data_IF_036937443570
#
_entry.id   IF_036937443570
#
_cell.length_a   1.000
_cell.length_b   1.000
_cell.length_c   1.000
_cell.angle_alpha   90.00
_cell.angle_beta   90.00
_cell.angle_gamma   90.00
#
_symmetry.space_group_name_H-M   'P 1'
#
loop_
_entity.id
_entity.type
_entity.pdbx_description
1 polymer ?
#
# COMPACT_ATOMS: atom_id res chain seq x y z
N UNK A 1 12.16 -8.96 11.52
CA UNK A 1 12.83 -8.85 10.19
C UNK A 1 13.65 -7.86 10.30
N UNK A 2 15.38 -7.66 9.49
CA UNK A 2 15.87 -6.97 9.85
C UNK A 2 15.96 -6.62 8.45
N UNK A 3 15.03 -5.14 8.07
CA UNK A 3 14.94 -4.22 7.17
C UNK A 3 15.97 -4.34 6.35
N UNK A 4 16.33 -4.85 5.27
CA UNK A 4 17.63 -5.16 4.48
C UNK A 4 16.89 -3.91 3.35
N UNK A 5 18.50 -3.66 2.63
CA UNK A 5 18.52 -2.93 1.22
C UNK A 5 17.32 -3.37 0.49
N UNK A 6 16.66 -2.13 -0.54
CA UNK A 6 15.74 -3.14 -1.66
C UNK A 6 15.84 -2.68 -3.21
N UNK A 7 15.83 -2.91 -3.88
CA UNK A 7 15.55 -2.41 -5.57
C UNK A 7 14.05 -1.52 -5.24
N UNK A 8 13.95 -0.53 -5.96
CA UNK A 8 12.69 0.43 -5.89
C UNK A 8 12.96 1.10 -6.96
N UNK A 9 12.90 0.13 -8.60
CA UNK A 9 13.76 0.72 -9.87
C UNK A 9 12.37 1.33 -10.29
N UNK A 10 11.16 0.82 -10.62
CA UNK A 10 9.90 0.95 -10.88
C UNK A 10 9.34 1.97 -10.69
N UNK A 11 8.98 1.78 -9.31
CA UNK A 11 8.39 2.74 -8.61
C UNK A 11 9.17 4.15 -8.75
N UNK A 12 10.15 4.43 -8.53
CA UNK A 12 11.09 5.31 -8.56
C UNK A 12 10.62 6.14 -10.03
N UNK A 13 10.98 5.25 -11.05
CA UNK A 13 10.69 5.56 -12.25
C UNK A 13 9.59 6.19 -12.71
N UNK A 14 8.32 5.46 -12.26
CA UNK A 14 6.79 6.02 -12.56
C UNK A 14 6.65 7.33 -11.69
N UNK A 15 6.73 7.35 -10.42
CA UNK A 15 6.93 8.51 -9.93
C UNK A 15 7.63 10.19 -10.51
N UNK A 16 9.11 9.50 -10.76
CA UNK A 16 9.41 11.02 -11.88
C UNK A 16 8.87 11.26 -12.72
N UNK A 17 8.31 10.06 -13.37
CA UNK A 17 7.87 10.58 -15.08
C UNK A 17 5.98 11.23 -14.41
N UNK A 18 5.93 10.99 -13.41
CA UNK A 18 3.98 11.71 -13.19
C UNK A 18 4.67 13.06 -12.41
N UNK A 19 5.40 13.31 -11.76
CA UNK A 19 5.80 14.17 -10.48
C UNK A 19 6.52 15.36 -11.34
N UNK A 20 7.30 15.29 -12.51
CA UNK A 20 7.98 16.15 -13.62
C UNK A 20 9.45 16.50 -12.61
N UNK A 21 9.59 15.64 -11.65
CA UNK A 21 10.91 15.98 -10.43
C UNK A 21 11.96 15.36 -11.15
N UNK A 22 12.81 16.54 -11.52
CA UNK A 22 14.56 15.11 -12.26
C UNK A 22 15.04 14.89 -10.91
N UNK A 23 16.39 13.94 -11.22
CA UNK A 23 16.95 12.73 -10.64
C UNK A 23 17.91 14.26 -9.51
N UNK A 24 18.71 15.46 -10.35
CA UNK A 24 19.01 16.18 -9.20
C UNK A 24 18.34 16.85 -8.62
N UNK A 25 16.93 17.27 -8.45
CA UNK A 25 15.81 17.68 -7.17
C UNK A 25 15.87 16.66 -6.45
N UNK A 26 16.32 15.53 -6.60
CA UNK A 26 15.72 14.11 -5.74
C UNK A 26 16.88 13.83 -4.92
N UNK A 27 18.33 13.82 -5.47
CA UNK A 27 19.53 14.05 -4.74
C UNK A 27 19.49 15.15 -3.79
N UNK A 28 19.43 15.90 -3.94
CA UNK A 28 19.16 17.31 -3.30
C UNK A 28 18.70 17.49 -2.29
N UNK A 29 17.66 16.82 -2.53
CA UNK A 29 16.18 16.78 -1.45
C UNK A 29 16.76 15.50 -0.42
N UNK A 30 17.30 14.60 -1.17
CA UNK A 30 17.95 13.31 -0.29
C UNK A 30 19.12 13.35 0.15
N UNK A 31 20.02 14.62 0.17
CA UNK A 31 21.42 14.43 0.91
C UNK A 31 22.42 13.33 0.15
N UNK A 32 21.94 13.07 -0.80
CA UNK A 32 22.77 11.91 -1.56
C UNK A 32 23.53 12.17 -2.70
N UNK A 33 24.51 11.57 -3.37
CA UNK A 33 24.92 11.91 -4.36
C UNK A 33 24.04 12.30 -5.42
N UNK A 34 24.42 13.00 -6.73
CA UNK A 34 24.17 13.09 -7.91
C UNK A 34 23.92 11.73 -8.46
N UNK A 35 25.03 10.40 -8.59
CA UNK A 35 24.80 9.51 -9.11
C UNK A 35 24.03 8.71 -8.70
N UNK A 36 23.37 8.88 -7.10
CA UNK A 36 22.81 7.85 -6.24
C UNK A 36 21.20 7.55 -7.33
N UNK A 37 20.39 8.72 -7.44
CA UNK A 37 19.44 8.32 -8.46
C UNK A 37 19.15 7.85 -9.51
N UNK A 38 20.64 7.72 -9.84
CA UNK A 38 20.70 7.15 -11.32
C UNK A 38 21.52 5.87 -11.04
N UNK A 39 21.80 5.23 -10.16
CA UNK A 39 21.98 4.34 -9.18
C UNK A 39 20.95 3.61 -9.37
N UNK A 40 19.75 3.66 -8.75
CA UNK A 40 18.18 3.38 -8.49
C UNK A 40 17.63 3.29 -9.04
N UNK A 41 17.70 3.54 -10.61
CA UNK A 41 16.70 3.66 -11.77
C UNK A 41 17.38 2.91 -13.10
N UNK A 42 18.63 2.78 -12.84
CA UNK A 42 19.29 1.93 -14.38
C UNK A 42 18.98 0.55 -14.27
N UNK A 43 18.86 -0.27 -15.21
CA UNK A 43 18.48 -1.81 -15.80
C UNK A 43 18.92 -2.74 -14.57
N UNK A 44 20.45 -2.52 -14.20
CA UNK A 44 20.90 -3.22 -13.08
C UNK A 44 20.72 -2.35 -11.78
N UNK A 45 19.83 -1.97 -11.03
CA UNK A 45 19.00 -0.61 -10.17
C UNK A 45 20.47 -1.47 -8.87
N UNK A 46 20.91 -0.32 -8.63
CA UNK A 46 21.48 -0.97 -6.77
C UNK A 46 20.57 -0.50 -6.18
N UNK A 47 20.12 -1.40 -4.41
CA UNK A 47 18.94 -1.12 -3.83
C UNK A 47 19.68 -0.09 -2.83
N UNK A 48 17.95 0.24 -2.85
CA UNK A 48 17.61 1.36 -2.16
C UNK A 48 17.87 1.24 0.09
N UNK A 49 18.18 2.27 0.39
CA UNK A 49 18.35 2.04 1.92
C UNK A 49 16.67 1.99 2.58
N UNK A 50 16.57 1.51 3.71
CA UNK A 50 15.55 1.68 4.28
C UNK A 50 15.19 3.50 4.61
N UNK A 51 16.49 4.44 5.28
CA UNK A 51 16.15 5.46 5.59
C UNK A 51 16.35 6.55 4.49
N UNK A 52 16.75 6.11 3.42
CA UNK A 52 17.09 7.08 2.02
C UNK A 52 15.28 6.36 1.19
N UNK A 53 14.30 5.24 1.71
CA UNK A 53 13.43 4.81 1.17
C UNK A 53 11.88 6.25 2.20
N UNK A 54 12.39 6.14 3.44
CA UNK A 54 12.12 6.98 4.58
C UNK A 54 11.30 8.34 3.89
N UNK A 55 13.14 9.29 3.45
CA UNK A 55 13.58 10.39 3.11
C UNK A 55 13.07 10.37 2.15
N UNK A 56 12.62 9.44 0.73
CA UNK A 56 11.93 10.06 -0.37
C UNK A 56 10.45 9.42 -0.11
N UNK A 57 9.63 8.67 0.37
CA UNK A 57 8.20 8.98 0.80
C UNK A 57 7.71 9.87 0.93
N UNK A 58 9.04 10.75 2.37
CA UNK A 58 8.49 12.05 2.75
C UNK A 58 8.77 13.00 1.54
N UNK A 59 9.66 13.26 0.61
CA UNK A 59 9.79 13.68 -0.51
C UNK A 59 9.12 13.90 -1.66
N UNK A 60 8.86 12.97 -1.58
CA UNK A 60 7.72 12.04 -3.23
C UNK A 60 6.63 13.00 -2.36
N UNK A 61 6.18 12.89 -1.21
CA UNK A 61 4.45 13.12 -1.09
C UNK A 61 3.54 12.16 -2.01
N UNK A 62 3.83 11.20 -2.10
CA UNK A 62 2.81 10.01 -3.15
C UNK A 62 2.43 8.86 -2.61
N UNK A 63 1.06 8.48 -2.71
CA UNK A 63 0.76 7.77 -2.07
C UNK A 63 1.03 5.88 -2.66
N UNK A 64 1.25 6.03 -4.31
CA UNK A 64 1.28 4.84 -4.61
C UNK A 64 3.00 5.10 -4.74
N UNK A 65 3.73 5.56 -4.91
CA UNK A 65 5.35 5.44 -4.31
C UNK A 65 5.05 5.29 -3.16
N UNK A 66 4.70 5.44 -2.21
CA UNK A 66 4.77 5.63 -0.23
C UNK A 66 4.36 3.99 0.02
N UNK A 67 3.67 3.25 -0.80
CA UNK A 67 2.86 2.17 -0.94
C UNK A 67 3.74 1.15 -1.38
N UNK A 68 4.41 1.45 -2.38
CA UNK A 68 5.05 0.89 -3.02
C UNK A 68 6.57 0.63 -2.07
N UNK A 69 6.79 1.60 -1.43
CA UNK A 69 8.21 1.62 -0.49
C UNK A 69 7.67 0.53 1.09
N UNK A 70 6.33 0.70 1.02
CA UNK A 70 5.90 0.01 2.30
C UNK A 70 5.95 -1.44 1.96
N UNK A 71 5.55 -1.61 0.72
CA UNK A 71 5.39 -3.09 0.35
C UNK A 71 6.96 -4.21 -0.26
N UNK A 72 7.72 -2.80 -0.07
CA UNK A 72 8.90 -3.97 -0.92
C UNK A 72 9.53 -3.87 0.27
N UNK A 73 9.55 -3.39 1.27
CA UNK A 73 10.41 -3.35 2.71
C UNK A 73 9.86 -4.28 3.67
N UNK A 74 8.38 -4.29 3.61
CA UNK A 74 7.77 -4.79 4.49
C UNK A 74 7.07 -5.95 4.41
N UNK A 75 6.58 -5.86 3.40
CA UNK A 75 5.94 -6.91 2.71
C UNK A 75 4.00 -6.57 2.50
N UNK A 76 3.29 -6.19 2.84
CA UNK A 76 1.99 -5.78 3.69
C UNK A 76 1.30 -5.27 2.62
N UNK A 77 1.25 -4.10 1.98
CA UNK A 77 0.54 -3.60 0.88
C UNK A 77 1.47 -3.16 -0.26
N UNK A 78 0.73 -3.02 -1.67
CA UNK A 78 0.88 -2.42 -2.43
C UNK A 78 -0.25 -1.68 -3.46
N UNK A 79 -0.11 -0.11 -4.21
CA UNK A 79 -1.08 -0.46 -5.00
C UNK A 79 -1.34 -1.49 -6.30
N UNK A 80 -2.96 -1.02 -6.57
CA UNK A 80 -2.82 -2.11 -7.37
C UNK A 80 -2.42 -1.77 -8.87
N UNK A 81 -1.45 -2.37 -9.37
CA UNK A 81 -0.37 -1.82 -10.54
C UNK A 81 -0.63 -2.50 -11.58
N UNK A 82 -1.47 -3.63 -11.56
CA UNK A 82 -2.28 -4.39 -12.94
C UNK A 82 -2.83 -3.59 -14.05
N UNK A 83 -2.90 -4.29 -15.37
CA UNK A 83 -3.54 -3.29 -16.52
C UNK A 83 -4.84 -3.83 -16.25
N UNK A 84 -5.66 -4.73 -15.71
CA UNK A 84 -6.98 -5.21 -16.10
C UNK A 84 -8.31 -4.23 -15.87
N UNK A 85 -7.71 -3.45 -14.82
CA UNK A 85 -8.98 -2.45 -13.93
C UNK A 85 -8.53 -1.23 -14.37
N UNK A 86 -9.63 -0.63 -14.27
CA UNK A 86 -9.13 1.57 -14.00
C UNK A 86 -9.26 1.68 -13.45
N UNK A 87 -8.22 2.63 -12.92
CA UNK A 87 -7.80 3.30 -11.66
C UNK A 87 -8.47 4.62 -11.34
N UNK A 88 -9.05 5.43 -12.26
CA UNK A 88 -10.13 6.42 -11.55
C UNK A 88 -11.15 6.01 -10.54
N UNK A 89 -11.48 7.18 -9.70
CA UNK A 89 -12.06 7.35 -8.56
C UNK A 89 -13.43 6.35 -8.63
N UNK A 90 -14.13 6.51 -9.98
CA UNK A 90 -15.72 6.02 -10.35
C UNK A 90 -15.79 4.30 -10.25
N UNK A 91 -14.14 4.02 -10.87
CA UNK A 91 -14.00 2.48 -11.20
C UNK A 91 -13.43 1.85 -10.23
N UNK A 92 -12.46 2.35 -9.01
CA UNK A 92 -12.24 2.07 -7.62
C UNK A 92 -13.12 1.68 -6.65
N UNK A 93 -14.42 3.32 -6.73
CA UNK A 93 -14.87 2.36 -5.75
C UNK A 93 -16.35 1.56 -6.45
N UNK A 94 -16.59 1.87 -7.66
CA UNK A 94 -17.38 -0.24 -8.22
C UNK A 94 -16.80 -1.07 -7.79
N UNK A 95 -15.26 -1.22 -7.62
CA UNK A 95 -14.56 -2.02 -7.55
C UNK A 95 -14.58 -2.37 -5.99
N UNK A 96 -14.46 -1.83 -5.32
CA UNK A 96 -14.60 -1.48 -3.73
C UNK A 96 -15.62 -1.80 -3.22
N UNK A 97 -16.96 -1.88 -4.27
CA UNK A 97 -18.23 -2.28 -3.39
C UNK A 97 -17.92 -3.56 -4.28
N UNK A 98 -18.03 -4.39 -4.71
CA UNK A 98 -17.97 -5.50 -5.74
C UNK A 98 -16.93 -6.57 -4.92
N UNK A 99 -16.06 -6.20 -4.33
CA UNK A 99 -15.08 -6.77 -3.72
C UNK A 99 -15.46 -7.16 -2.04
N UNK A 100 -15.75 -5.98 -1.68
CA UNK A 100 -17.61 -6.21 -0.36
C UNK A 100 -18.23 -7.13 -0.16
N UNK A 101 -18.90 -7.01 -1.45
CA UNK A 101 -20.12 -7.89 -1.65
C UNK A 101 -19.72 -8.99 -1.42
N UNK A 102 -18.67 -9.65 -2.65
CA UNK A 102 -18.04 -10.98 -2.65
C UNK A 102 -17.26 -11.53 -0.89
N UNK A 103 -16.72 -10.36 -0.23
CA UNK A 103 -16.43 -10.67 1.51
C UNK A 103 -17.63 -10.94 2.16
N UNK A 104 -18.68 -10.62 1.84
CA UNK A 104 -19.58 -10.46 2.99
C UNK A 104 -20.32 -12.13 2.56
N UNK A 105 -20.49 -12.19 1.38
CA UNK A 105 -20.68 -13.34 0.99
C UNK A 105 -20.16 -14.39 1.46
N UNK A 106 -18.86 -14.47 1.27
CA UNK A 106 -17.92 -15.48 2.09
C UNK A 106 -17.74 -15.53 3.37
N UNK A 107 -18.15 -14.41 4.00
CA UNK A 107 -18.62 -14.52 5.48
C UNK A 107 -19.65 -14.93 6.09
N UNK A 108 -21.01 -15.10 5.24
CA UNK A 108 -22.05 -15.78 5.29
C UNK A 108 -21.50 -17.25 5.61
N UNK A 109 -20.78 -17.99 4.37
CA UNK A 109 -20.44 -19.07 4.40
C UNK A 109 -19.46 -19.48 5.73
N UNK A 110 -18.58 -19.08 5.81
CA UNK A 110 -17.36 -19.06 6.93
C UNK A 110 -18.10 -18.34 8.29
N UNK A 111 -19.02 -18.26 8.90
CA UNK A 111 -19.75 -17.66 9.87
C UNK A 111 -19.75 -19.02 10.61
N UNK A 112 -20.36 -19.99 10.68
CA UNK A 112 -20.46 -21.08 11.32
C UNK A 112 -19.21 -21.67 11.70
N UNK A 113 -18.22 -21.53 10.85
CA UNK A 113 -16.93 -22.14 10.92
C UNK A 113 -16.23 -21.44 12.20
N UNK A 114 -16.31 -19.56 11.89
CA UNK A 114 -15.67 -18.77 13.04
C UNK A 114 -16.50 -19.14 14.27
N UNK A 115 -17.46 -19.29 14.71
CA UNK A 115 -17.56 -19.86 16.04
C UNK A 115 -17.51 -21.42 16.76
N UNK A 116 -16.89 -21.99 16.04
CA UNK A 116 -16.09 -22.99 16.42
C UNK A 116 -15.10 -22.64 17.14
N UNK A 117 -14.50 -23.38 18.28
CA UNK A 117 -13.47 -23.28 18.56
C UNK A 117 -12.06 -24.20 17.90
N UNK A 118 -10.84 -23.13 17.78
CA UNK A 118 -9.64 -23.85 16.90
C UNK A 118 -9.67 -25.54 17.16
N UNK A 119 -9.53 -26.11 18.14
CA UNK A 119 -9.20 -27.41 18.04
C UNK A 119 -10.60 -28.37 17.68
N UNK A 120 -11.79 -27.77 17.20
CA UNK A 120 -12.59 -28.34 16.95
C UNK A 120 -12.75 -28.23 15.66
N UNK A 121 -11.48 -27.24 14.53
CA UNK A 121 -12.16 -27.13 12.93
C UNK A 121 -11.21 -28.35 12.17
N UNK A 122 -11.61 -28.56 11.61
CA UNK A 122 -11.44 -29.94 10.58
C UNK A 122 -10.79 -29.63 9.08
N UNK A 123 -10.43 -30.03 8.31
CA UNK A 123 -9.67 -29.47 6.90
C UNK A 123 -11.09 -28.71 6.16
N UNK A 124 -12.15 -28.95 6.10
CA UNK A 124 -13.11 -28.51 5.05
C UNK A 124 -13.33 -26.63 5.90
N UNK A 125 -13.03 -27.36 7.57
CA UNK A 125 -13.48 -25.75 7.97
C UNK A 125 -11.78 -24.62 8.32
N UNK A 126 -10.96 -24.99 7.53
CA UNK A 126 -9.65 -24.27 7.28
C UNK A 126 -9.74 -23.99 5.99
N UNK A 127 -9.97 -24.76 5.30
CA UNK A 127 -10.44 -24.05 3.69
C UNK A 127 -11.30 -23.05 3.48
N UNK A 128 -13.04 -23.27 4.13
CA UNK A 128 -13.45 -22.02 4.17
C UNK A 128 -12.95 -20.76 4.55
N UNK A 129 -11.83 -20.81 5.97
CA UNK A 129 -11.29 -19.96 6.65
C UNK A 129 -10.53 -19.28 6.04
N UNK A 130 -9.46 -20.12 4.65
CA UNK A 130 -8.32 -19.71 3.85
C UNK A 130 -8.87 -18.67 2.44
N UNK A 131 -10.28 -19.27 2.21
CA UNK A 131 -11.23 -18.80 1.33
C UNK A 131 -11.78 -17.22 1.89
N UNK A 132 -11.97 -17.04 3.04
CA UNK A 132 -12.35 -16.33 3.62
C UNK A 132 -11.70 -15.21 3.31
N UNK A 133 -10.24 -15.75 3.62
CA UNK A 133 -8.89 -15.12 4.27
C UNK A 133 -8.79 -14.07 3.23
N UNK A 134 -8.73 -14.62 1.55
CA UNK A 134 -8.63 -14.36 0.44
C UNK A 134 -9.44 -13.10 0.26
N UNK A 135 -10.64 -13.49 0.28
CA UNK A 135 -12.18 -12.04 0.02
C UNK A 135 -11.48 -11.08 1.36
N UNK A 136 -11.04 -10.86 2.29
CA UNK A 136 -11.15 -10.26 2.82
C UNK A 136 -9.85 -9.39 2.59
N UNK A 137 -8.52 -9.90 1.71
CA UNK A 137 -7.41 -9.41 1.23
C UNK A 137 -7.65 -8.95 0.31
N UNK A 138 -8.72 -9.20 -0.79
CA UNK A 138 -9.37 -8.86 -2.14
C UNK A 138 -10.00 -7.07 -1.82
N UNK A 139 -10.57 -7.22 -0.76
CA UNK A 139 -11.48 -5.98 -0.12
C UNK A 139 -10.57 -5.32 0.43
N UNK A 140 -9.29 -5.57 1.32
CA UNK A 140 -8.36 -4.65 2.03
C UNK A 140 -7.92 -4.06 0.66
N UNK A 141 -7.47 -4.85 -0.59
CA UNK A 141 -6.46 -4.44 -1.92
C UNK A 141 -7.61 -3.47 -2.57
N UNK A 142 -8.46 -3.43 -2.50
CA UNK A 142 -9.65 -2.55 -3.40
C UNK A 142 -10.06 -1.65 -2.52
N UNK A 143 -9.84 -1.28 -1.49
CA UNK A 143 -10.04 -0.54 0.01
C UNK A 143 -8.98 0.94 -0.16
N UNK A 144 -8.07 0.32 -0.30
CA UNK A 144 -6.94 1.10 -0.26
C UNK A 144 -6.63 1.59 -1.80
N UNK A 145 -6.60 0.99 -2.75
CA UNK A 145 -7.01 1.97 -4.33
C UNK A 145 -8.03 2.99 -3.87
N UNK A 146 -9.30 2.53 -3.62
CA UNK A 146 -9.97 3.59 -3.28
C UNK A 146 -9.90 5.33 -2.74
N UNK A 147 -9.17 4.38 -1.25
CA UNK A 147 -8.58 5.44 -0.54
C UNK A 147 -6.90 6.48 -1.34
N UNK A 148 -6.43 5.77 -2.33
CA UNK A 148 -5.46 6.71 -2.63
C UNK A 148 -5.85 7.24 -4.12
N UNK A 149 -7.17 6.77 -5.01
CA UNK A 149 -7.42 7.92 -5.20
C UNK A 149 -8.34 8.79 -4.71
N UNK A 150 -9.01 9.07 -3.54
CA UNK A 150 -9.62 9.81 -2.89
C UNK A 150 -8.43 10.87 -2.71
N UNK A 151 -7.42 10.81 -2.34
CA UNK A 151 -6.51 11.64 -2.12
C UNK A 151 -5.74 12.14 -3.11
N UNK A 152 -5.43 11.40 -3.99
CA UNK A 152 -5.24 11.94 -5.65
C UNK A 152 -6.09 13.22 -5.88
N UNK A 153 -7.28 12.88 -5.87
CA UNK A 153 -8.54 14.26 -5.97
C UNK A 153 -8.29 15.48 -4.89
N UNK A 154 -7.95 15.19 -4.06
CA UNK A 154 -7.64 16.08 -2.93
C UNK A 154 -6.30 16.73 -2.85
N UNK A 155 -5.44 16.33 -4.00
CA UNK A 155 -4.59 16.43 -3.87
C UNK A 155 -3.39 16.95 -3.17
N UNK A 156 -3.70 15.55 -1.85
CA UNK A 156 -3.14 14.67 -0.88
C UNK A 156 -2.39 13.19 -0.82
N UNK A 157 -1.74 13.47 0.12
CA UNK A 157 -1.18 11.88 0.10
C UNK A 157 -1.95 11.72 0.93
N UNK A 158 -1.61 9.84 1.24
CA UNK A 158 -1.77 8.92 2.01
C UNK A 158 -1.03 9.47 3.48
N UNK A 159 0.12 10.08 3.57
CA UNK A 159 0.58 10.33 4.04
C UNK A 159 -0.01 11.75 4.99
N UNK A 160 -0.35 12.75 4.45
CA UNK A 160 -0.60 13.86 4.77
C UNK A 160 -2.15 13.60 5.54
N UNK A 161 -3.14 12.77 4.80
CA UNK A 161 -4.34 11.66 5.58
C UNK A 161 -4.18 11.59 6.53
N UNK A 162 -2.58 10.52 6.74
CA UNK A 162 -2.36 10.26 8.12
C UNK A 162 -2.35 11.44 9.27
N UNK A 163 -1.47 12.51 8.89
CA UNK A 163 -0.82 13.61 9.65
C UNK A 163 -2.06 14.61 9.80
N UNK A 164 -3.28 14.47 9.24
CA UNK A 164 -4.48 15.60 9.72
C UNK A 164 -5.28 14.46 10.58
N UNK A 165 -5.49 13.48 10.24
CA UNK A 165 -6.19 12.72 11.24
C UNK A 165 -5.71 11.46 12.31
N UNK A 166 -4.29 11.99 12.76
CA UNK A 166 -3.64 10.76 13.22
C UNK A 166 -4.38 11.42 14.95
N UNK A 167 -4.46 12.41 15.22
CA UNK A 167 -5.18 12.99 16.63
C UNK A 167 -6.62 12.55 16.74
N UNK A 168 -7.41 12.54 15.59
CA UNK A 168 -8.62 11.73 15.91
C UNK A 168 -8.96 10.41 15.87
N UNK A 169 -7.94 9.64 15.27
CA UNK A 169 -7.41 8.35 15.16
C UNK A 169 -7.22 7.59 16.44
N UNK A 170 -5.98 8.26 17.58
CA UNK A 170 -5.63 7.88 18.81
C UNK A 170 -6.63 8.32 19.29
N UNK A 171 -7.30 9.46 19.57
CA UNK A 171 -8.72 9.97 20.33
C UNK A 171 -9.69 8.71 20.52
N UNK A 172 -10.07 8.32 19.16
CA UNK A 172 -10.87 7.02 18.99
C UNK A 172 -10.16 5.72 19.45
N UNK A 173 -9.24 5.32 20.27
CA UNK A 173 -8.23 3.99 20.28
C UNK A 173 -8.13 3.62 18.96
N UNK A 174 -7.89 3.93 17.90
CA UNK A 174 -7.60 3.22 16.67
C UNK A 174 -6.55 2.69 16.78
N UNK A 175 -4.89 3.68 17.39
CA UNK A 175 -3.68 3.90 17.20
C UNK A 175 -3.44 3.90 18.90
N UNK A 176 -2.04 4.09 19.47
CA UNK A 176 -2.07 4.49 20.71
C UNK A 176 -1.44 5.78 20.46
N UNK A 177 -1.52 6.24 22.15
CA UNK A 177 -0.59 7.80 22.18
C UNK A 177 0.93 7.68 22.09
N UNK A 178 1.73 8.21 21.14
CA UNK A 178 3.39 7.84 21.56
C UNK A 178 3.83 8.57 23.07
#
# INVERSE_FOLDING_TARGET
MNVVSQVLRQPIINWLVKSEISKKQLSQALGVSRQTPTDWTKEKATPVTPENAVRMAEFADDSELTMSIIYQFFGIFRPLDGDTYRRDLSSSDDLRELEENERDKAKVIAQRVLLKRVQKLNSDDFDLLLKFSKEQAEAVFANIQYLNALCEIQNISIMDLFDIFMKDWQDAGYFGGD
#
